data_IF_089145231699
#
_entry.id   IF_089145231699
#
_cell.length_a   1.000
_cell.length_b   1.000
_cell.length_c   1.000
_cell.angle_alpha   90.00
_cell.angle_beta   90.00
_cell.angle_gamma   90.00
#
_symmetry.space_group_name_H-M   'P 1'
#
loop_
_entity.id
_entity.type
_entity.pdbx_description
1 polymer ?
#
# COMPACT_ATOMS: atom_id res chain seq x y z
N UNK A 1 17.40 17.02 9.22
CA UNK A 1 15.78 16.60 9.31
C UNK A 1 15.56 16.19 10.45
N UNK A 2 15.91 14.91 11.09
CA UNK A 2 15.56 14.35 12.51
C UNK A 2 16.07 14.74 13.87
N UNK A 3 17.37 15.97 14.04
CA UNK A 3 17.22 16.96 14.54
C UNK A 3 15.98 18.27 15.05
N UNK A 4 15.09 18.41 14.09
CA UNK A 4 14.31 19.09 13.77
C UNK A 4 12.75 17.83 14.38
N UNK A 5 12.89 17.02 13.85
CA UNK A 5 11.76 16.20 14.69
C UNK A 5 11.83 16.15 16.49
N UNK A 6 12.86 15.60 17.17
CA UNK A 6 13.52 15.55 18.14
C UNK A 6 13.49 17.27 18.75
N UNK A 7 13.80 18.03 18.44
CA UNK A 7 13.44 19.90 18.79
C UNK A 7 11.66 19.93 19.06
N UNK A 8 10.72 19.55 17.49
CA UNK A 8 9.78 19.68 17.78
C UNK A 8 9.17 18.21 18.72
N UNK A 9 9.48 17.60 18.61
CA UNK A 9 8.58 16.45 20.05
C UNK A 9 8.80 17.15 21.46
N UNK A 10 10.26 17.81 22.14
CA UNK A 10 10.34 18.53 23.21
C UNK A 10 9.53 20.05 23.48
N UNK A 11 9.13 20.17 22.22
CA UNK A 11 7.89 21.09 22.63
C UNK A 11 6.58 20.95 21.82
N UNK A 12 6.62 19.77 22.07
CA UNK A 12 4.55 19.22 22.19
C UNK A 12 3.94 19.27 20.94
N UNK A 13 5.29 19.89 19.76
CA UNK A 13 4.48 20.06 18.86
C UNK A 13 4.14 18.33 18.02
N UNK A 14 2.67 18.05 17.22
CA UNK A 14 2.24 16.60 16.61
C UNK A 14 2.91 16.32 15.70
N UNK A 15 3.29 15.13 15.30
CA UNK A 15 3.98 14.82 14.11
C UNK A 15 3.48 13.52 13.96
N UNK A 16 2.16 13.47 13.37
CA UNK A 16 0.97 12.34 12.87
C UNK A 16 1.65 12.39 11.28
N UNK A 17 1.86 10.90 10.86
CA UNK A 17 2.64 11.17 9.96
C UNK A 17 1.98 10.34 8.71
N UNK A 18 1.10 9.62 9.02
CA UNK A 18 0.25 9.04 8.66
C UNK A 18 -1.29 9.37 8.59
N UNK A 19 -2.26 9.12 7.41
CA UNK A 19 -3.59 9.84 7.35
C UNK A 19 -4.62 9.81 8.62
N UNK A 20 -4.54 7.88 8.99
CA UNK A 20 -5.59 8.04 9.86
C UNK A 20 -5.04 8.38 11.08
N UNK A 21 -4.03 8.72 11.87
CA UNK A 21 -3.52 9.63 12.68
C UNK A 21 -3.60 10.70 13.05
N UNK A 22 -3.57 11.20 11.36
CA UNK A 22 -3.84 13.12 11.48
C UNK A 22 -5.95 12.85 11.55
N UNK A 23 -6.38 12.35 11.21
CA UNK A 23 -7.62 12.34 10.97
C UNK A 23 -8.63 12.64 12.15
N UNK A 24 -8.23 11.95 13.07
CA UNK A 24 -8.61 12.43 14.40
C UNK A 24 -8.54 14.14 15.48
N UNK A 25 -7.62 14.46 14.70
CA UNK A 25 -7.81 16.04 14.64
C UNK A 25 -8.76 17.07 14.58
N UNK A 26 -8.71 16.66 13.39
CA UNK A 26 -10.19 17.07 12.32
C UNK A 26 -11.38 17.78 13.78
N UNK A 27 -12.00 16.82 14.71
CA UNK A 27 -12.81 16.62 15.86
C UNK A 27 -12.70 16.85 17.03
N UNK A 28 -11.32 17.37 17.12
CA UNK A 28 -10.43 17.58 18.37
C UNK A 28 -11.44 18.93 18.32
N UNK A 29 -11.64 19.30 20.30
CA UNK A 29 -12.24 20.69 20.71
C UNK A 29 -11.60 22.11 20.11
N UNK A 30 -10.29 21.95 20.08
CA UNK A 30 -9.47 23.14 19.89
C UNK A 30 -9.82 23.56 18.08
N UNK A 31 -9.83 22.35 17.29
CA UNK A 31 -10.41 22.80 15.88
C UNK A 31 -12.10 22.75 15.63
N UNK A 32 -12.73 22.58 16.07
CA UNK A 32 -14.07 22.61 16.41
C UNK A 32 -14.21 24.06 16.91
N UNK A 33 -14.08 24.45 18.00
CA UNK A 33 -14.19 25.90 18.62
C UNK A 33 -13.67 27.02 17.96
N UNK A 34 -12.39 26.70 17.09
CA UNK A 34 -11.67 27.43 16.18
C UNK A 34 -12.60 27.97 14.60
N UNK A 35 -13.27 26.28 14.31
CA UNK A 35 -14.37 26.39 12.94
C UNK A 35 -14.92 27.12 13.02
N UNK A 36 -16.10 26.86 14.45
CA UNK A 36 -17.51 27.08 14.91
C UNK A 36 -17.37 29.26 15.33
N UNK A 37 -16.15 29.63 15.96
CA UNK A 37 -15.77 30.91 16.10
C UNK A 37 -16.08 31.38 14.65
N UNK A 38 -15.27 31.16 13.62
CA UNK A 38 -15.44 31.82 12.42
C UNK A 38 -16.58 31.86 11.78
N UNK A 39 -17.31 30.79 11.85
CA UNK A 39 -18.38 30.35 10.95
C UNK A 39 -18.19 29.97 9.73
N UNK A 40 -17.08 28.75 9.96
CA UNK A 40 -16.64 28.01 8.77
C UNK A 40 -17.54 26.64 8.66
N UNK A 41 -17.45 25.81 9.79
CA UNK A 41 -17.87 24.43 10.08
C UNK A 41 -18.61 24.35 11.18
N UNK A 42 -19.61 23.67 11.16
CA UNK A 42 -20.17 23.29 12.88
C UNK A 42 -19.47 22.53 13.00
N UNK A 43 -19.61 21.89 14.60
CA UNK A 43 -19.28 20.49 14.89
C UNK A 43 -19.65 19.13 13.90
N UNK A 44 -21.08 19.31 13.93
CA UNK A 44 -21.60 18.26 13.08
C UNK A 44 -21.37 18.09 11.33
N UNK A 45 -21.14 19.14 11.08
CA UNK A 45 -19.95 18.97 9.53
C UNK A 45 -18.59 18.48 9.75
N UNK A 46 -18.11 18.86 10.62
CA UNK A 46 -16.57 18.69 11.13
C UNK A 46 -16.82 17.29 11.34
N UNK A 47 -17.61 16.37 12.15
CA UNK A 47 -17.91 15.30 12.32
C UNK A 47 -17.82 14.31 11.22
N UNK A 48 -19.27 15.04 9.92
CA UNK A 48 -19.43 14.08 9.22
C UNK A 48 -18.05 14.12 7.85
N UNK A 49 -17.77 15.09 7.80
CA UNK A 49 -16.45 15.66 7.14
C UNK A 49 -15.37 13.98 7.59
N UNK A 50 -15.29 14.20 8.89
CA UNK A 50 -13.96 12.88 9.39
C UNK A 50 -14.65 11.75 9.08
N UNK A 51 -16.24 11.41 8.89
CA UNK A 51 -16.60 9.88 8.71
C UNK A 51 -16.23 10.07 7.07
N UNK A 52 -16.54 10.49 6.59
CA UNK A 52 -16.22 11.03 4.92
C UNK A 52 -14.48 10.62 4.31
N UNK A 53 -14.05 11.46 5.04
CA UNK A 53 -12.73 11.23 4.96
C UNK A 53 -12.11 10.17 5.34
N UNK A 54 -12.25 9.47 6.60
CA UNK A 54 -11.76 7.84 7.00
C UNK A 54 -12.29 6.83 6.03
N UNK A 55 -13.58 6.80 5.37
CA UNK A 55 -14.35 6.16 4.68
C UNK A 55 -13.29 6.00 3.41
N UNK A 56 -13.22 7.30 2.72
CA UNK A 56 -12.51 7.72 1.68
C UNK A 56 -11.27 6.76 1.63
N UNK A 57 -10.45 7.49 2.52
CA UNK A 57 -9.42 6.48 2.80
C UNK A 57 -8.87 4.88 2.36
N UNK A 58 -10.04 4.39 3.20
CA UNK A 58 -10.11 2.89 3.57
C UNK A 58 -10.61 2.16 2.26
N UNK A 59 -11.39 3.36 1.83
CA UNK A 59 -12.07 2.75 0.26
C UNK A 59 -10.83 2.52 -0.60
N UNK A 60 -10.44 3.76 -0.82
CA UNK A 60 -9.12 3.71 -1.17
C UNK A 60 -7.87 2.92 -1.50
N UNK A 61 -6.90 2.95 -0.22
CA UNK A 61 -6.81 1.70 0.30
C UNK A 61 -7.56 0.22 -0.13
N UNK A 62 -8.06 0.36 0.06
CA UNK A 62 -8.80 -1.31 -0.51
C UNK A 62 -8.70 -1.58 -1.87
N UNK A 63 -9.34 -0.56 -3.01
CA UNK A 63 -8.76 -0.36 -4.22
C UNK A 63 -7.17 -1.01 -5.01
N UNK A 64 -6.69 -0.21 -3.92
CA UNK A 64 -5.38 0.08 -4.42
C UNK A 64 -4.79 -1.71 -4.38
N UNK A 65 -5.22 -2.36 -3.15
CA UNK A 65 -5.11 -3.43 -2.50
C UNK A 65 -5.01 -4.61 -3.32
N UNK A 66 -6.75 -4.74 -3.89
CA UNK A 66 -6.93 -5.54 -4.69
C UNK A 66 -6.82 -5.24 -6.23
N UNK A 67 -6.14 -4.17 -6.54
CA UNK A 67 -5.53 -3.58 -7.80
C UNK A 67 -4.30 -4.30 -7.94
N UNK A 68 -3.79 -4.17 -6.90
CA UNK A 68 -2.12 -4.64 -6.80
C UNK A 68 -2.07 -6.84 -6.71
N UNK A 69 -3.15 -6.94 -6.02
CA UNK A 69 -3.53 -8.49 -6.02
C UNK A 69 -4.06 -8.80 -7.10
N UNK A 70 -4.73 -8.26 -8.20
CA UNK A 70 -4.98 -8.61 -9.68
C UNK A 70 -3.90 -8.52 -10.50
N UNK A 71 -3.10 -7.70 -10.48
CA UNK A 71 -1.93 -7.36 -11.16
C UNK A 71 -0.80 -8.16 -11.15
N UNK A 72 -0.38 -8.71 -9.80
CA UNK A 72 0.72 -9.37 -9.64
C UNK A 72 0.27 -10.93 -9.81
N UNK A 73 -1.37 -11.43 -9.26
CA UNK A 73 -1.82 -12.75 -9.72
C UNK A 73 -2.11 -13.14 -11.26
N UNK A 74 -2.47 -12.15 -12.07
CA UNK A 74 -2.75 -12.43 -13.57
C UNK A 74 -1.97 -12.00 -14.31
N UNK A 75 -0.88 -11.15 -13.99
CA UNK A 75 -0.16 -10.41 -15.43
C UNK A 75 1.11 -10.97 -14.90
N UNK A 76 1.94 -10.29 -13.62
CA UNK A 76 2.97 -10.96 -13.15
C UNK A 76 3.61 -12.21 -13.14
N UNK A 77 3.05 -12.80 -12.32
CA UNK A 77 3.26 -14.08 -11.66
C UNK A 77 3.16 -15.16 -13.25
N UNK A 78 1.90 -15.14 -14.23
CA UNK A 78 2.47 -15.86 -15.66
C UNK A 78 3.16 -15.54 -16.14
N UNK A 79 3.73 -14.46 -16.30
CA UNK A 79 5.47 -13.69 -17.15
C UNK A 79 6.90 -14.41 -15.80
N UNK A 80 6.19 -14.18 -14.63
CA UNK A 80 7.58 -14.97 -13.87
C UNK A 80 7.85 -16.35 -14.28
N UNK A 81 6.69 -17.44 -14.04
CA UNK A 81 6.81 -18.91 -14.93
C UNK A 81 6.34 -19.31 -15.88
N UNK A 82 6.61 -18.60 -16.90
CA UNK A 82 6.94 -18.52 -18.29
C UNK A 82 8.49 -18.20 -18.62
N UNK A 83 8.89 -17.32 -17.56
CA UNK A 83 10.28 -17.02 -17.43
C UNK A 83 11.19 -18.39 -16.96
N UNK A 84 10.90 -18.70 -15.96
CA UNK A 84 11.17 -19.88 -14.87
C UNK A 84 11.54 -21.08 -16.09
N UNK A 85 10.25 -21.67 -16.60
CA UNK A 85 10.17 -22.20 -17.33
C UNK A 85 11.44 -22.03 -18.95
N UNK A 86 11.67 -21.12 -19.55
CA UNK A 86 12.61 -20.87 -19.87
C UNK A 86 13.85 -21.43 -19.26
N UNK A 87 14.43 -20.54 -17.55
CA UNK A 87 15.27 -21.40 -17.36
C UNK A 87 15.68 -22.41 -17.28
N UNK A 88 14.38 -23.18 -16.38
CA UNK A 88 14.51 -24.83 -16.41
C UNK A 88 14.99 -25.53 -17.36
N UNK A 89 14.75 -24.86 -18.74
CA UNK A 89 14.98 -25.75 -19.93
C UNK A 89 16.94 -25.77 -20.05
N UNK A 90 17.67 -24.80 -20.10
CA UNK A 90 18.89 -24.57 -20.04
C UNK A 90 20.14 -25.18 -19.00
N UNK A 91 19.33 -25.69 -18.07
CA UNK A 91 20.33 -26.63 -17.21
C UNK A 91 21.11 -26.14 -16.07
N UNK A 92 21.77 -24.48 -16.13
CA UNK A 92 22.22 -24.15 -15.68
C UNK A 92 21.29 -23.69 -13.93
N UNK A 93 21.86 -24.73 -12.80
CA UNK A 93 21.08 -24.86 -11.76
C UNK A 93 21.13 -23.73 -10.93
N UNK A 94 22.30 -23.15 -10.61
CA UNK A 94 22.44 -21.36 -10.14
C UNK A 94 21.33 -20.65 -10.42
N UNK A 95 21.44 -20.14 -11.59
CA UNK A 95 19.88 -19.67 -12.12
C UNK A 95 18.70 -20.12 -11.65
N UNK A 96 18.01 -21.26 -12.31
CA UNK A 96 17.17 -22.52 -11.65
C UNK A 96 16.71 -21.63 -10.38
N UNK A 97 17.52 -22.17 -9.36
CA UNK A 97 17.28 -21.92 -8.51
C UNK A 97 17.15 -20.34 -7.63
N UNK A 98 17.62 -19.47 -8.44
CA UNK A 98 17.55 -18.33 -7.90
C UNK A 98 16.34 -18.01 -8.76
N UNK A 99 15.89 -17.79 -9.69
CA UNK A 99 14.92 -17.56 -10.32
C UNK A 99 13.30 -18.18 -9.32
N UNK A 100 13.45 -19.45 -9.26
CA UNK A 100 12.59 -20.35 -8.44
C UNK A 100 12.22 -19.44 -7.19
N UNK A 101 12.84 -19.25 -6.20
CA UNK A 101 12.70 -19.02 -5.03
C UNK A 101 12.60 -17.19 -5.21
N UNK A 102 12.85 -16.25 -6.30
CA UNK A 102 12.03 -14.65 -6.24
C UNK A 102 10.75 -14.96 -6.44
N UNK A 103 10.48 -16.42 -7.76
CA UNK A 103 8.73 -16.54 -7.98
C UNK A 103 8.14 -17.33 -6.72
N UNK A 104 8.48 -17.97 -5.80
CA UNK A 104 8.38 -18.14 -4.56
C UNK A 104 8.38 -17.05 -3.63
N UNK A 105 8.80 -16.04 -3.66
CA UNK A 105 8.65 -14.88 -2.89
C UNK A 105 7.36 -14.06 -3.20
N UNK A 106 7.33 -14.04 -4.40
CA UNK A 106 6.49 -13.20 -4.91
C UNK A 106 4.75 -14.04 -4.59
N UNK A 107 5.03 -15.27 -4.83
CA UNK A 107 3.81 -15.84 -4.60
C UNK A 107 3.18 -16.32 -3.23
N UNK A 108 4.26 -16.18 -2.55
CA UNK A 108 3.99 -16.04 -0.90
C UNK A 108 3.68 -14.70 -0.36
N UNK A 109 4.03 -13.57 -1.12
CA UNK A 109 3.33 -11.86 -0.55
C UNK A 109 1.80 -11.86 -1.07
N UNK A 110 2.09 -12.36 -2.49
CA UNK A 110 0.57 -12.56 -2.93
C UNK A 110 -0.79 -13.00 -2.02
N UNK A 111 -0.34 -14.32 -1.75
CA UNK A 111 -1.08 -14.83 -0.86
C UNK A 111 -1.07 -14.17 0.86
N UNK A 112 -0.19 -13.16 1.15
CA UNK A 112 -0.56 -12.57 2.82
C UNK A 112 -1.43 -10.99 2.12
N UNK A 113 -1.10 -10.62 0.95
CA UNK A 113 -1.99 -9.48 0.73
C UNK A 113 -3.63 -10.09 0.15
N UNK A 114 -4.04 -11.29 -0.35
CA UNK A 114 -4.91 -11.66 -0.49
C UNK A 114 -5.71 -11.86 0.91
N UNK A 115 -5.08 -12.49 2.10
CA UNK A 115 -5.82 -12.66 3.42
C UNK A 115 -5.87 -11.28 3.71
N UNK A 116 -5.10 -10.24 3.45
CA UNK A 116 -5.26 -8.80 3.98
C UNK A 116 -6.39 -8.60 3.71
N UNK A 117 -6.69 -8.23 2.18
CA UNK A 117 -7.99 -8.11 1.50
C UNK A 117 -9.08 -8.64 2.13
N UNK A 118 -9.39 -9.82 2.65
CA UNK A 118 -10.63 -10.32 3.38
C UNK A 118 -11.24 -9.46 4.17
N UNK A 119 -10.20 -8.98 5.14
CA UNK A 119 -10.85 -7.94 6.40
C UNK A 119 -10.93 -9.15 7.77
N UNK A 120 -10.36 -8.48 8.99
CA UNK A 120 -11.11 -9.08 10.27
C UNK A 120 -12.27 -9.10 10.27
N UNK A 121 -13.36 -9.69 10.10
CA UNK A 121 -15.19 -9.79 11.22
C UNK A 121 -15.78 -8.68 11.69
N UNK A 122 -16.02 -7.79 11.01
CA UNK A 122 -16.82 -6.61 11.79
C UNK A 122 -15.82 -5.55 11.71
N UNK A 123 -14.14 -5.64 11.14
CA UNK A 123 -14.06 -4.68 11.28
C UNK A 123 -14.42 -2.81 10.18
N UNK A 124 -15.04 -3.56 9.32
CA UNK A 124 -15.89 -2.65 8.63
C UNK A 124 -16.68 -1.69 9.68
N UNK A 125 -17.42 -2.02 10.29
CA UNK A 125 -18.49 -1.84 11.50
C UNK A 125 -18.07 -0.02 11.94
N UNK A 126 -16.44 -0.06 12.23
CA UNK A 126 -15.86 1.16 12.62
C UNK A 126 -14.68 1.96 11.54
N UNK A 127 -15.23 2.90 10.82
CA UNK A 127 -14.28 3.50 9.54
C UNK A 127 -12.48 3.80 10.23
N UNK A 128 -12.69 3.88 11.52
CA UNK A 128 -11.43 4.66 11.78
C UNK A 128 -10.61 3.10 11.95
N UNK A 129 -10.83 1.73 12.58
CA UNK A 129 -10.13 0.96 12.51
C UNK A 129 -9.81 0.16 11.15
N UNK A 130 -10.86 0.28 10.47
CA UNK A 130 -10.60 -0.09 9.25
C UNK A 130 -9.42 0.71 8.19
N UNK A 131 -9.46 1.85 8.81
CA UNK A 131 -8.41 2.89 7.98
C UNK A 131 -6.96 2.24 8.51
N UNK A 132 -6.97 1.83 9.85
CA UNK A 132 -5.52 1.63 10.49
C UNK A 132 -5.16 0.47 10.05
N UNK A 133 -6.55 -0.84 10.32
CA UNK A 133 -5.91 -1.87 9.39
C UNK A 133 -5.42 -1.87 8.06
N UNK A 134 -5.87 -0.85 7.10
CA UNK A 134 -5.40 -0.62 5.83
C UNK A 134 -4.18 -0.23 5.80
N UNK A 135 -4.01 0.59 6.56
CA UNK A 135 -2.31 1.54 6.97
C UNK A 135 -1.65 0.61 7.20
N UNK A 136 -1.63 -0.47 8.23
CA UNK A 136 -0.66 -1.15 8.85
C UNK A 136 -0.84 -2.46 8.35
N UNK A 137 -1.96 -3.30 7.71
CA UNK A 137 -2.16 -4.90 7.06
C UNK A 137 -2.08 -4.82 5.46
N UNK A 138 -2.88 -4.10 4.80
CA UNK A 138 -3.40 -3.84 3.48
C UNK A 138 -2.06 -3.24 2.72
N UNK A 139 -1.33 -2.10 2.87
CA UNK A 139 -0.36 -1.38 2.88
C UNK A 139 1.09 -1.66 3.01
N UNK A 140 1.14 -2.52 4.39
CA UNK A 140 2.63 -3.51 4.30
C UNK A 140 2.48 -4.55 3.32
N UNK A 141 1.52 -5.74 3.36
CA UNK A 141 1.25 -6.49 2.27
C UNK A 141 1.94 -6.41 1.05
N UNK A 142 0.93 -5.01 0.36
CA UNK A 142 1.06 -4.71 -0.79
C UNK A 142 2.47 -3.90 -1.38
N UNK A 143 3.61 -3.46 -0.13
CA UNK A 143 4.82 -3.30 -0.62
C UNK A 143 5.44 -4.18 -0.76
N UNK A 144 5.10 -5.39 0.36
CA UNK A 144 6.09 -7.05 -0.13
C UNK A 144 5.32 -7.37 -1.16
N UNK A 145 4.43 -7.10 -2.10
CA UNK A 145 4.13 -7.57 -3.45
C UNK A 145 5.02 -6.79 -4.23
N UNK A 146 5.16 -5.58 -4.03
CA UNK A 146 5.68 -4.46 -4.58
C UNK A 146 7.43 -4.93 -5.01
N UNK A 147 8.30 -4.90 -3.64
CA UNK A 147 9.52 -5.41 -3.72
C UNK A 147 9.76 -7.00 -4.27
N UNK A 148 8.88 -8.02 -4.15
CA UNK A 148 9.23 -9.38 -4.88
C UNK A 148 8.79 -8.60 -5.88
N UNK A 149 7.83 -8.49 -7.30
CA UNK A 149 7.96 -7.70 -8.30
C UNK A 149 8.91 -7.00 -8.98
N UNK A 150 9.69 -5.88 -7.54
CA UNK A 150 10.87 -5.38 -8.56
C UNK A 150 11.82 -6.33 -8.46
N UNK A 151 12.24 -7.04 -7.81
CA UNK A 151 13.13 -7.98 -7.87
C UNK A 151 13.14 -9.28 -9.14
N UNK A 152 12.34 -9.76 -9.33
CA UNK A 152 11.78 -10.34 -10.50
C UNK A 152 11.81 -9.31 -11.91
N UNK A 153 11.51 -8.32 -12.23
CA UNK A 153 11.39 -7.40 -12.94
C UNK A 153 12.68 -7.61 -13.64
N UNK A 154 14.31 -7.23 -12.73
CA UNK A 154 15.23 -7.08 -12.96
C UNK A 154 15.75 -8.36 -14.02
N UNK A 155 15.25 -9.73 -13.86
CA UNK A 155 15.69 -10.95 -14.28
C UNK A 155 14.77 -11.33 -15.34
N UNK A 156 13.57 -10.96 -15.10
CA UNK A 156 12.45 -11.57 -16.74
C UNK A 156 13.06 -10.88 -17.57
N UNK A 157 13.11 -11.64 -18.59
CA UNK A 157 13.13 -11.11 -20.19
C UNK A 157 12.44 -10.03 -20.44
N UNK A 158 12.94 -8.62 -21.38
CA UNK A 158 11.60 -8.05 -21.36
C UNK A 158 10.30 -7.95 -22.18
N UNK A 159 10.41 -8.61 -22.81
CA UNK A 159 9.42 -9.64 -23.75
C UNK A 159 8.15 -10.44 -23.17
N UNK A 160 8.58 -11.02 -22.17
CA UNK A 160 7.67 -11.71 -21.33
C UNK A 160 7.24 -10.58 -20.12
N UNK A 161 7.88 -9.57 -19.36
CA UNK A 161 7.40 -8.76 -18.59
C UNK A 161 6.33 -7.81 -19.00
N UNK A 162 4.80 -7.88 -18.31
CA UNK A 162 3.88 -7.10 -19.55
C UNK A 162 3.69 -5.56 -18.83
N UNK A 163 4.52 -5.39 -17.64
CA UNK A 163 4.74 -4.11 -17.17
C UNK A 163 5.86 -3.15 -18.20
N UNK A 164 4.96 -1.73 -18.37
CA UNK A 164 5.99 -0.51 -18.77
C UNK A 164 7.14 -0.47 -17.63
N UNK A 165 8.52 -0.50 -17.34
CA UNK A 165 9.38 0.18 -16.89
C UNK A 165 9.49 1.66 -16.65
N UNK A 166 9.76 1.70 -15.30
CA UNK A 166 9.83 3.23 -14.95
C UNK A 166 10.95 4.26 -16.08
N UNK A 167 11.74 3.28 -16.34
CA UNK A 167 12.84 4.02 -17.63
C UNK A 167 11.89 4.63 -19.16
N UNK A 168 10.57 3.23 -19.32
CA UNK A 168 10.28 3.67 -20.20
C UNK A 168 9.07 4.94 -20.01
N UNK A 169 8.25 4.53 -18.87
CA UNK A 169 7.21 5.84 -18.82
C UNK A 169 8.09 7.09 -18.48
N UNK A 170 9.38 7.46 -17.96
CA UNK A 170 9.91 8.54 -17.53
C UNK A 170 10.63 9.15 -18.95
N UNK A 171 11.08 8.56 -19.88
CA UNK A 171 11.78 8.67 -20.93
C UNK A 171 11.73 8.71 -22.11
N UNK A 172 10.90 7.57 -22.19
CA UNK A 172 10.76 7.22 -23.88
C UNK A 172 9.15 8.22 -24.07
N UNK A 173 9.54 8.96 -25.26
CA UNK A 173 8.28 9.74 -25.46
C UNK A 173 7.38 9.44 -26.68
#
# INVERSE_FOLDING_TARGET
AEEWHAEAEKRGLKNLRTTPDALPEVVTEQTVEAFEKYGVLSRRELESRFEVWVEQYAVQANIEAEATSAIARTLLLPAALRHLELVDSTGFEDLQTETREKVQELVAAIGRLEIANLYPDGIEDDGLKLAEYARDTQLTAMAEVRVAADRLERIVADDLWPLPKYAEMLFIK
#
